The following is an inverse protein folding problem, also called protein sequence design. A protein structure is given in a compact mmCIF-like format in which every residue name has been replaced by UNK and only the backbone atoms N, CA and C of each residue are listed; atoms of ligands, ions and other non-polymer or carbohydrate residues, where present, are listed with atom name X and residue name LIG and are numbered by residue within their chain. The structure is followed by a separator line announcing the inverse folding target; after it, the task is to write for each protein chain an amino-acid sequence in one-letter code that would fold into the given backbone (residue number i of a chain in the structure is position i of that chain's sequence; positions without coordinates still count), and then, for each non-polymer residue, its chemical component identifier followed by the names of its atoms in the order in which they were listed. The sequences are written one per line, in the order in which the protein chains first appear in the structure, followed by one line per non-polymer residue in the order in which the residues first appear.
data_IF_810706623589
#
_entry.id   IF_810706623589
#
_cell.length_a   1.000
_cell.length_b   1.000
_cell.length_c   1.000
_cell.angle_alpha   90.00
_cell.angle_beta   90.00
_cell.angle_gamma   90.00
#
_symmetry.space_group_name_H-M   'P 1'
#
loop_
_entity.id
_entity.type
_entity.pdbx_description
1 polymer ?
#
# COMPACT_ATOMS: atom_id res chain seq x y z
N UNK A 1 12.15 -13.44 12.04
CA UNK A 1 10.91 -13.41 10.97
C UNK A 1 11.87 -13.22 9.38
N UNK A 2 11.66 -13.90 8.82
CA UNK A 2 11.97 -13.96 7.46
C UNK A 2 10.79 -12.65 6.87
N UNK A 3 10.97 -12.28 5.28
CA UNK A 3 10.29 -11.21 4.28
C UNK A 3 8.88 -12.15 4.23
N UNK A 4 8.72 -13.43 4.05
CA UNK A 4 7.17 -13.89 3.44
C UNK A 4 6.73 -14.32 4.97
N UNK A 5 7.11 -13.78 6.32
CA UNK A 5 6.83 -14.21 7.46
C UNK A 5 6.08 -12.71 7.85
N UNK A 6 6.57 -11.70 7.22
CA UNK A 6 6.21 -10.48 7.54
C UNK A 6 4.85 -10.02 6.58
N UNK A 7 5.11 -10.24 5.56
CA UNK A 7 4.22 -10.35 4.53
C UNK A 7 2.89 -10.78 4.93
N UNK A 8 2.99 -12.50 5.33
CA UNK A 8 1.70 -12.68 5.99
C UNK A 8 1.23 -12.18 6.78
N UNK A 9 2.13 -12.16 7.95
CA UNK A 9 1.51 -12.05 9.38
C UNK A 9 0.38 -10.71 9.13
N UNK A 10 1.53 -9.29 8.43
CA UNK A 10 1.12 -8.19 8.73
C UNK A 10 0.67 -7.06 7.45
N UNK A 11 0.42 -7.91 6.33
CA UNK A 11 0.11 -7.18 5.07
C UNK A 11 -0.95 -8.42 4.31
N UNK A 12 -0.87 -9.73 4.53
CA UNK A 12 -1.90 -10.23 4.03
C UNK A 12 -3.12 -10.18 4.59
N UNK A 13 -4.42 -9.86 3.88
CA UNK A 13 -5.62 -9.71 3.99
C UNK A 13 -6.51 -10.64 3.26
N UNK A 14 -7.81 -10.84 3.83
CA UNK A 14 -8.61 -11.59 2.15
C UNK A 14 -8.58 -10.65 0.87
N UNK A 15 -8.90 -11.35 -0.31
CA UNK A 15 -9.13 -10.80 -1.48
C UNK A 15 -10.58 -10.35 -1.77
N UNK A 16 -11.12 -9.55 -1.48
CA UNK A 16 -12.33 -8.67 -1.26
C UNK A 16 -12.87 -8.66 -2.73
N UNK A 17 -12.02 -7.96 -3.59
CA UNK A 17 -12.05 -7.73 -4.73
C UNK A 17 -11.00 -7.65 -6.06
N UNK A 18 -10.04 -8.13 -5.18
CA UNK A 18 -8.67 -8.70 -6.32
C UNK A 18 -9.08 -10.26 -6.88
N UNK A 19 -8.74 -9.73 -8.26
CA UNK A 19 -8.88 -10.89 -9.31
C UNK A 19 -7.53 -12.46 -8.14
N UNK A 20 -6.81 -12.14 -7.76
CA UNK A 20 -5.85 -12.88 -7.02
C UNK A 20 -5.25 -11.97 -5.56
N UNK A 21 -5.08 -12.95 -4.58
CA UNK A 21 -4.77 -12.21 -3.33
C UNK A 21 -3.30 -11.93 -3.56
N UNK A 22 -2.71 -11.74 -2.03
CA UNK A 22 -0.99 -11.72 -1.65
C UNK A 22 -0.97 -13.25 -2.14
N UNK A 23 0.47 -13.51 -2.57
CA UNK A 23 1.30 -14.59 -2.11
C UNK A 23 1.68 -15.52 -4.00
N UNK A 24 1.41 -14.66 -4.77
CA UNK A 24 1.67 -14.46 -6.07
C UNK A 24 2.85 -13.67 -6.66
N UNK A 25 3.50 -13.90 -7.79
CA UNK A 25 4.11 -13.21 -8.55
C UNK A 25 4.21 -11.32 -8.91
N UNK A 26 2.84 -11.23 -9.49
CA UNK A 26 2.61 -10.41 -9.65
C UNK A 26 0.90 -10.06 -9.23
N UNK A 27 0.09 -8.91 -9.48
CA UNK A 27 -1.11 -8.50 -9.33
C UNK A 27 -1.54 -8.95 -10.93
N UNK A 28 -3.34 -9.07 -10.84
CA UNK A 28 -4.14 -9.14 -12.15
C UNK A 28 -5.13 -8.00 -11.69
N UNK A 29 -5.48 -7.08 -12.75
CA UNK A 29 -6.66 -5.89 -12.40
C UNK A 29 -7.48 -6.29 -13.76
N UNK A 30 -8.78 -6.64 -13.39
CA UNK A 30 -9.87 -6.62 -14.23
C UNK A 30 -10.19 -5.57 -14.66
N UNK A 31 -10.60 -4.53 -15.40
CA UNK A 31 -10.95 -3.67 -16.19
C UNK A 31 -11.95 -3.57 -16.88
N UNK A 32 -12.98 -3.02 -16.35
CA UNK A 32 -14.48 -3.27 -16.68
C UNK A 32 -14.23 -2.29 -18.10
N UNK A 33 -15.56 -2.70 -18.98
CA UNK A 33 -15.12 -2.32 -20.57
C UNK A 33 -15.79 -0.93 -20.43
N UNK A 34 -14.99 -0.05 -21.36
CA UNK A 34 -15.20 1.13 -21.68
C UNK A 34 -14.24 2.13 -20.51
N UNK A 35 -13.43 1.51 -19.70
CA UNK A 35 -13.12 2.25 -18.67
C UNK A 35 -11.61 2.07 -18.88
N UNK A 36 -10.43 2.97 -18.14
CA UNK A 36 -9.43 2.90 -17.96
C UNK A 36 -8.78 2.77 -16.70
N UNK A 37 -7.70 2.23 -16.48
CA UNK A 37 -6.92 2.10 -15.17
C UNK A 37 -6.15 3.40 -14.95
N UNK A 38 -6.12 4.04 -14.09
CA UNK A 38 -5.34 5.43 -13.46
C UNK A 38 -4.80 4.74 -12.47
N UNK A 39 -3.15 4.53 -12.33
CA UNK A 39 -2.42 4.41 -11.46
C UNK A 39 -2.11 5.83 -10.79
N UNK A 40 -1.30 5.90 -9.28
CA UNK A 40 -0.58 7.00 -9.02
C UNK A 40 0.14 5.95 -8.07
N UNK A 41 1.60 6.86 -7.94
CA UNK A 41 2.29 6.03 -6.85
C UNK A 41 3.49 6.89 -6.14
N UNK A 42 3.26 7.06 -5.33
CA UNK A 42 4.11 8.17 -4.41
C UNK A 42 4.80 7.62 -2.99
N UNK A 43 6.09 7.73 -2.97
CA UNK A 43 6.67 7.38 -1.99
C UNK A 43 6.89 8.17 -0.96
N UNK A 44 6.91 7.81 0.43
CA UNK A 44 6.81 8.83 1.56
C UNK A 44 8.72 8.65 2.20
N UNK A 45 9.46 9.32 2.52
CA UNK A 45 10.73 9.14 2.79
C UNK A 45 10.91 9.54 3.99
N UNK A 46 11.51 8.58 5.34
CA UNK A 46 12.09 9.57 6.56
C UNK A 46 13.14 10.60 6.25
N UNK A 47 12.54 11.69 7.09
CA UNK A 47 13.56 13.03 7.00
C UNK A 47 12.96 14.20 6.04
N UNK A 48 12.66 13.92 4.91
CA UNK A 48 12.10 14.57 3.73
C UNK A 48 10.46 14.75 3.80
N UNK A 49 9.42 13.85 3.87
CA UNK A 49 8.35 13.50 4.07
C UNK A 49 7.52 13.14 4.85
N UNK A 50 8.33 12.63 6.13
CA UNK A 50 7.81 12.70 7.42
C UNK A 50 8.98 12.39 8.48
N UNK A 51 9.19 12.48 9.84
CA UNK A 51 9.68 12.31 10.37
C UNK A 51 9.71 11.18 11.61
N UNK A 52 11.34 10.59 12.42
CA UNK A 52 10.65 9.23 12.97
C UNK A 52 9.97 8.83 14.13
N UNK A 53 9.60 10.55 14.36
CA UNK A 53 8.31 10.21 15.53
C UNK A 53 7.09 9.81 14.70
N UNK A 54 6.81 10.08 13.84
CA UNK A 54 5.44 10.07 13.23
C UNK A 54 4.85 8.26 13.48
N UNK A 55 4.09 8.28 14.57
CA UNK A 55 3.27 7.07 15.26
C UNK A 55 3.22 6.37 13.47
N UNK A 56 3.07 5.07 13.46
CA UNK A 56 3.41 4.22 12.12
C UNK A 56 1.92 4.16 11.46
N UNK A 57 1.05 3.98 12.67
CA UNK A 57 -0.61 4.28 12.19
C UNK A 57 -1.32 5.56 11.38
N UNK A 58 -0.49 6.57 11.56
CA UNK A 58 -0.42 7.14 10.93
C UNK A 58 -0.01 8.07 9.66
N UNK A 59 1.66 7.33 9.75
CA UNK A 59 1.74 7.47 8.43
C UNK A 59 1.44 6.19 7.51
N UNK A 60 1.13 5.39 7.87
CA UNK A 60 0.53 4.26 7.03
C UNK A 60 -0.83 4.75 6.39
N UNK A 61 -1.67 5.32 6.97
CA UNK A 61 -2.89 6.38 6.66
C UNK A 61 -2.37 7.69 5.82
N UNK A 62 -1.70 8.11 5.99
CA UNK A 62 -0.87 8.92 5.15
C UNK A 62 -0.25 8.85 3.83
N UNK A 63 0.26 7.34 4.03
CA UNK A 63 1.03 6.61 2.24
C UNK A 63 -0.19 6.68 1.66
N UNK A 64 -1.39 5.96 2.14
CA UNK A 64 -2.54 5.61 1.24
C UNK A 64 -3.21 6.99 0.87
N UNK A 65 -3.51 8.34 1.74
CA UNK A 65 -4.65 9.26 1.70
C UNK A 65 -3.89 10.06 0.45
N UNK A 66 -2.49 10.21 0.63
CA UNK A 66 -1.84 11.23 -0.86
C UNK A 66 -1.92 10.39 -2.19
N UNK A 67 -2.09 8.87 -2.50
CA UNK A 67 -2.36 8.41 -3.78
C UNK A 67 -3.71 8.32 -4.17
N UNK A 68 -4.61 8.49 -3.04
CA UNK A 68 -6.35 8.26 -3.28
C UNK A 68 -6.27 10.04 -3.47
N UNK A 69 -5.65 10.93 -2.86
CA UNK A 69 -5.88 12.82 -3.52
C UNK A 69 -5.88 12.87 -4.83
N UNK A 70 -4.40 11.84 -5.37
CA UNK A 70 -4.03 11.94 -6.73
C UNK A 70 -5.29 11.52 -7.67
N UNK A 71 -5.77 10.07 -7.42
CA UNK A 71 -6.90 9.29 -7.88
C UNK A 71 -8.10 10.42 -8.04
N UNK A 72 -8.28 10.95 -6.91
CA UNK A 72 -9.37 11.77 -6.71
C UNK A 72 -9.87 13.04 -7.85
N UNK A 73 -8.40 13.99 -8.08
CA UNK A 73 -8.25 14.91 -8.87
C UNK A 73 -8.59 14.04 -9.97
N UNK A 74 -8.42 13.16 -10.30
CA UNK A 74 -8.54 12.59 -11.74
C UNK A 74 -9.89 12.24 -12.07
N UNK A 75 -10.70 12.13 -10.74
CA UNK A 75 -12.07 11.89 -11.03
C UNK A 75 -12.06 9.89 -11.01
N UNK A 76 -11.26 9.39 -10.55
CA UNK A 76 -10.68 7.98 -11.11
C UNK A 76 -11.63 7.07 -9.39
N UNK A 77 -11.86 6.31 -9.55
CA UNK A 77 -12.88 5.89 -8.23
C UNK A 77 -11.56 4.39 -7.85
N UNK A 78 -11.33 4.47 -6.75
CA UNK A 78 -10.14 3.89 -6.17
C UNK A 78 -10.35 2.07 -5.99
N UNK A 79 -9.79 1.42 -6.83
CA UNK A 79 -9.73 -0.12 -6.95
C UNK A 79 -9.03 -0.49 -5.96
N UNK A 80 -7.72 -0.53 -5.87
CA UNK A 80 -6.68 -1.44 -4.57
C UNK A 80 -5.58 -0.44 -4.84
N UNK A 81 -4.63 -0.78 -3.71
CA UNK A 81 -3.03 -0.24 -3.78
C UNK A 81 -2.18 -1.55 -3.63
N UNK A 82 -0.97 -1.04 -4.10
CA UNK A 82 0.08 -1.69 -4.07
C UNK A 82 1.13 -0.94 -2.70
N UNK A 83 1.59 -1.55 -1.78
CA UNK A 83 2.79 -1.59 -1.47
C UNK A 83 4.14 -1.40 -1.11
N UNK A 84 4.65 -0.89 -2.03
CA UNK A 84 6.29 -1.13 -1.72
C UNK A 84 6.81 -0.15 0.04
N UNK A 85 7.21 -1.22 1.14
CA UNK A 85 7.75 -1.03 2.14
C UNK A 85 9.47 -1.07 2.31
N UNK A 86 10.38 0.21 2.33
CA UNK A 86 11.90 -0.46 2.94
C UNK A 86 11.98 -0.14 4.42
N UNK A 87 12.43 -0.93 5.12
CA UNK A 87 13.00 -0.64 6.17
C UNK A 87 14.67 -1.16 6.48
N UNK A 88 15.07 -0.09 7.17
CA UNK A 88 16.06 -0.37 7.69
C UNK A 88 16.61 -1.52 8.16
N UNK A 89 15.55 -2.20 9.45
CA UNK A 89 15.56 -3.43 10.28
C UNK A 89 14.74 -3.68 10.59
N UNK A 90 13.64 -5.13 10.29
CA UNK A 90 12.49 -5.50 10.80
C UNK A 90 12.07 -4.54 12.66
N UNK A 91 10.98 -4.51 12.33
CA UNK A 91 10.24 -3.82 13.90
C UNK A 91 8.90 -4.24 13.91
N UNK A 92 8.70 -5.47 14.64
CA UNK A 92 7.70 -5.46 14.81
C UNK A 92 6.05 -5.06 15.80
N UNK A 93 6.65 -4.15 16.51
CA UNK A 93 6.01 -3.55 17.74
C UNK A 93 5.30 -2.22 16.40
N UNK A 94 6.52 -1.68 15.51
CA UNK A 94 6.41 -0.65 14.53
C UNK A 94 5.38 -1.03 13.61
N UNK A 95 5.39 -2.34 13.00
CA UNK A 95 4.28 -3.30 11.73
C UNK A 95 2.99 -2.93 12.56
N UNK A 96 3.01 -3.38 13.88
CA UNK A 96 1.25 -3.71 14.26
C UNK A 96 0.63 -2.21 14.59
N UNK A 97 1.61 -1.16 13.97
CA UNK A 97 1.28 0.13 14.04
C UNK A 97 0.44 0.82 15.26
#
# INVERSE_FOLDING_TARGET
MGEFDLITRYFTRPAKRAVLGVGDDCALWQVQPGMQLAVSSDMLVEGRHFLSTVPPKRLGHKALAVNLSDLAASGAKPLAFTLALALPRVDETWLQG
#
